data_IF_122339672731
#
_entry.id   IF_122339672731
#
_cell.length_a   1.000
_cell.length_b   1.000
_cell.length_c   1.000
_cell.angle_alpha   90.00
_cell.angle_beta   90.00
_cell.angle_gamma   90.00
#
_symmetry.space_group_name_H-M   'P 1'
#
loop_
_entity.id
_entity.type
_entity.pdbx_description
1 polymer ?
#
# COMPACT_ATOMS: atom_id res chain seq x y z
N UNK A 1 8.46 -17.35 7.52
CA UNK A 1 7.18 -16.99 6.92
C UNK A 1 7.79 -17.12 5.24
N UNK A 2 6.09 -16.96 4.94
CA UNK A 2 5.86 -17.63 3.04
C UNK A 2 5.41 -15.91 2.48
N UNK A 3 4.80 -14.99 2.85
CA UNK A 3 4.19 -13.71 2.59
C UNK A 3 4.44 -12.61 3.69
N UNK A 4 4.45 -11.25 3.31
CA UNK A 4 4.06 -10.43 4.39
C UNK A 4 2.55 -9.93 3.69
N UNK A 5 2.35 -9.16 4.08
CA UNK A 5 1.32 -7.97 3.90
C UNK A 5 1.30 -6.80 4.72
N UNK A 6 1.10 -5.69 3.27
CA UNK A 6 0.83 -4.33 3.82
C UNK A 6 -0.61 -4.12 3.82
N UNK A 7 -1.02 -3.25 5.15
CA UNK A 7 -3.02 -3.70 5.07
C UNK A 7 -3.03 -1.89 4.39
N UNK A 8 -3.75 -1.64 3.99
CA UNK A 8 -4.23 0.16 3.39
C UNK A 8 -5.53 0.10 4.26
N UNK A 9 -5.25 0.70 5.94
CA UNK A 9 -6.88 0.98 6.11
C UNK A 9 -6.96 2.57 5.99
N UNK A 10 -8.17 2.88 5.50
CA UNK A 10 -8.34 3.88 5.57
C UNK A 10 -9.93 4.37 6.63
N UNK A 11 -9.63 5.46 7.00
CA UNK A 11 -10.37 6.43 7.83
C UNK A 11 -11.70 5.86 7.30
N UNK A 12 -13.18 6.18 7.70
CA UNK A 12 -14.57 6.33 7.35
C UNK A 12 -14.53 7.41 6.72
N UNK A 13 -15.60 7.11 5.61
CA UNK A 13 -16.17 8.20 4.62
C UNK A 13 -14.94 8.64 3.91
N UNK A 14 -13.69 7.87 3.67
CA UNK A 14 -12.79 8.36 2.70
C UNK A 14 -13.19 7.37 1.17
N UNK A 15 -12.74 8.74 -0.08
CA UNK A 15 -13.48 7.67 -0.99
C UNK A 15 -12.46 6.65 -1.49
N UNK A 16 -12.68 5.45 -2.14
CA UNK A 16 -11.88 4.54 -2.04
C UNK A 16 -10.84 4.65 -3.26
N UNK A 17 -11.27 5.60 -4.14
CA UNK A 17 -9.75 6.03 -5.26
C UNK A 17 -8.88 6.67 -4.70
N UNK A 18 -8.98 6.94 -3.28
CA UNK A 18 -7.70 7.58 -2.62
C UNK A 18 -6.93 6.38 -1.65
N UNK A 19 -7.67 5.13 -2.01
CA UNK A 19 -6.83 3.96 -1.17
C UNK A 19 -6.21 3.09 -2.75
N UNK A 20 -7.09 3.36 -3.59
CA UNK A 20 -5.86 2.80 -5.25
C UNK A 20 -4.54 4.16 -5.38
N UNK A 21 -4.85 5.23 -4.68
CA UNK A 21 -3.66 6.05 -4.89
C UNK A 21 -2.70 5.59 -3.90
N UNK A 22 -2.81 5.36 -2.97
CA UNK A 22 -1.58 4.96 -1.85
C UNK A 22 -1.47 3.20 -2.38
N UNK A 23 -2.26 2.68 -3.13
CA UNK A 23 -1.72 1.22 -2.98
C UNK A 23 -0.85 1.37 -4.87
N UNK A 24 -0.59 2.39 -5.50
CA UNK A 24 -0.38 2.63 -6.40
C UNK A 24 1.14 2.94 -5.98
N UNK A 25 1.79 3.62 -5.03
CA UNK A 25 2.63 3.93 -4.03
C UNK A 25 3.09 3.43 -3.84
N UNK A 26 2.24 1.75 -3.05
CA UNK A 26 2.77 0.66 -2.62
C UNK A 26 3.94 0.33 -3.81
N UNK A 27 3.12 -0.55 -4.81
CA UNK A 27 3.54 -0.51 -5.96
C UNK A 27 5.02 -0.23 -6.12
N UNK A 28 4.63 0.97 -6.50
CA UNK A 28 6.00 1.73 -6.51
C UNK A 28 6.93 1.81 -5.91
N UNK A 29 6.95 1.45 -4.60
CA UNK A 29 7.92 1.18 -3.54
C UNK A 29 8.13 -0.20 -4.13
N UNK A 30 7.89 -1.71 -4.19
CA UNK A 30 8.13 -2.43 -4.38
C UNK A 30 8.28 -2.94 -5.52
N UNK A 31 8.48 -2.25 -6.49
CA UNK A 31 9.09 -1.99 -7.76
C UNK A 31 10.48 -1.54 -7.61
N UNK A 32 10.90 -0.11 -7.13
CA UNK A 32 12.07 -0.29 -6.57
C UNK A 32 12.81 -0.96 -5.90
N UNK A 33 11.91 -2.05 -5.18
CA UNK A 33 13.03 -3.17 -4.07
C UNK A 33 12.79 -4.71 -4.81
N UNK A 34 12.40 -4.54 -6.10
CA UNK A 34 11.94 -5.67 -6.76
C UNK A 34 11.76 -6.99 -6.37
N UNK A 35 10.41 -6.29 -6.07
CA UNK A 35 9.59 -7.36 -4.81
C UNK A 35 8.09 -7.55 -5.83
N UNK A 36 7.61 -8.76 -6.15
CA UNK A 36 6.28 -8.57 -6.29
C UNK A 36 5.21 -8.46 -5.49
N UNK A 37 4.42 -7.90 -5.98
CA UNK A 37 3.11 -7.30 -5.24
C UNK A 37 2.13 -7.55 -5.31
N UNK A 38 0.72 -8.35 -4.83
CA UNK A 38 -0.60 -9.05 -5.14
C UNK A 38 -1.27 -8.46 -4.42
N UNK A 39 -2.12 -7.67 -5.21
CA UNK A 39 -3.25 -6.85 -4.02
C UNK A 39 -4.68 -7.44 -4.29
N UNK A 40 -5.12 -7.62 -3.38
CA UNK A 40 -6.97 -8.03 -3.02
C UNK A 40 -7.32 -7.20 -2.39
N UNK A 41 -8.51 -6.93 -2.42
CA UNK A 41 -10.20 -6.15 -1.57
C UNK A 41 -10.08 -6.57 0.10
N UNK A 42 -10.11 -6.06 1.16
CA UNK A 42 -10.41 -6.45 2.31
C UNK A 42 -11.63 -7.31 2.45
N UNK A 43 -12.47 -7.01 0.57
CA UNK A 43 -13.74 -7.61 1.38
C UNK A 43 -14.86 -6.55 2.65
N UNK A 44 -13.98 -5.47 2.96
CA UNK A 44 -14.55 -4.28 3.35
C UNK A 44 -13.79 -2.94 2.69
N UNK A 45 -13.79 -1.91 3.35
CA UNK A 45 -13.53 -0.59 2.86
C UNK A 45 -11.89 -0.63 2.49
N UNK A 46 -11.23 -1.68 3.10
CA UNK A 46 -9.52 -1.38 2.73
C UNK A 46 -8.94 -2.20 1.58
N UNK A 47 -7.79 -2.53 1.67
CA UNK A 47 -6.91 -3.29 0.67
C UNK A 47 -5.75 -3.66 1.30
N UNK A 48 -5.47 -5.12 0.51
CA UNK A 48 -3.94 -5.70 1.11
C UNK A 48 -3.35 -5.82 -0.16
N UNK A 49 -1.64 -5.51 0.45
CA UNK A 49 -0.70 -5.43 -0.65
C UNK A 49 0.09 -6.99 -0.15
N UNK A 50 0.14 -8.18 -0.53
CA UNK A 50 0.84 -9.69 -0.19
C UNK A 50 2.28 -9.33 -0.96
N UNK A 51 3.40 -10.00 -0.45
CA UNK A 51 4.23 -9.76 -0.83
C UNK A 51 5.23 -11.46 -0.26
N UNK A 52 5.20 -11.72 -1.62
CA UNK A 52 5.76 -13.48 -1.34
C UNK A 52 7.74 -12.81 -0.89
N UNK A 53 7.90 -13.98 -0.09
CA UNK A 53 8.79 -14.11 1.22
C UNK A 53 9.44 -15.17 0.43
N UNK A 54 10.94 -15.26 0.60
CA UNK A 54 11.89 -16.16 0.07
C UNK A 54 11.53 -17.36 1.67
N UNK A 55 11.78 -18.63 1.18
CA UNK A 55 11.23 -19.64 2.21
C UNK A 55 12.55 -19.52 3.41
N UNK A 56 11.98 -19.30 3.97
CA UNK A 56 12.68 -19.60 5.69
C UNK A 56 13.06 -17.88 6.20
N UNK A 57 12.34 -17.47 5.61
CA UNK A 57 12.36 -15.74 5.86
C UNK A 57 12.06 -15.33 7.41
N UNK A 58 12.42 -15.21 8.21
CA UNK A 58 11.89 -15.21 9.74
C UNK A 58 11.22 -13.43 9.95
N UNK A 59 10.53 -13.75 10.71
CA UNK A 59 8.99 -12.84 10.93
C UNK A 59 9.45 -11.70 11.16
N UNK A 60 10.78 -10.88 11.70
CA UNK A 60 11.54 -9.75 11.64
C UNK A 60 11.79 -9.00 10.63
N UNK A 61 12.56 -10.03 9.63
CA UNK A 61 13.10 -9.50 8.23
C UNK A 61 12.08 -9.23 7.65
N UNK A 62 10.47 -9.86 7.42
CA UNK A 62 9.33 -9.75 6.77
C UNK A 62 8.57 -8.58 7.21
N UNK A 63 8.76 -8.21 8.56
CA UNK A 63 8.15 -7.57 9.36
C UNK A 63 8.62 -6.01 9.04
N UNK A 64 10.39 -6.02 9.02
CA UNK A 64 11.10 -4.78 8.51
C UNK A 64 10.82 -4.40 7.53
N UNK A 65 10.80 -5.58 6.13
CA UNK A 65 10.58 -5.10 4.86
C UNK A 65 9.46 -4.19 4.62
N UNK A 66 8.12 -4.84 5.58
CA UNK A 66 6.43 -4.08 5.30
C UNK A 66 7.16 -2.42 6.22
N UNK A 67 7.81 -2.62 7.45
CA UNK A 67 8.14 -1.34 7.96
C UNK A 67 8.79 -0.41 6.49
N UNK A 68 9.71 -0.73 6.09
CA UNK A 68 10.74 0.26 5.28
C UNK A 68 9.87 0.39 3.83
N UNK A 69 8.69 -0.27 3.82
CA UNK A 69 7.61 0.40 2.13
C UNK A 69 6.78 0.84 2.72
N UNK A 70 6.01 0.91 4.38
CA UNK A 70 5.08 1.34 4.69
C UNK A 70 5.79 3.12 5.07
N UNK A 71 7.00 3.11 5.57
CA UNK A 71 7.25 4.39 5.97
C UNK A 71 8.16 5.16 4.69
N UNK A 72 8.54 4.79 3.71
CA UNK A 72 8.58 5.23 2.44
C UNK A 72 7.54 6.03 1.78
N UNK A 73 6.39 4.97 1.69
CA UNK A 73 4.88 5.70 1.43
C UNK A 73 4.84 6.55 2.01
N UNK A 74 4.67 6.53 2.94
CA UNK A 74 4.50 8.04 4.09
C UNK A 74 4.86 9.20 4.53
N UNK A 75 5.99 9.09 4.24
CA UNK A 75 7.32 10.46 3.89
C UNK A 75 7.09 10.94 2.35
N UNK A 76 6.64 9.79 1.20
CA UNK A 76 7.09 10.47 0.20
C UNK A 76 5.26 11.36 -0.07
N UNK A 77 4.00 10.64 0.61
CA UNK A 77 2.65 10.70 0.59
C UNK A 77 2.12 11.41 1.90
N UNK A 78 2.94 12.54 2.59
CA UNK A 78 2.69 12.62 3.95
C UNK A 78 0.63 13.50 4.05
N UNK A 79 0.26 13.62 2.91
CA UNK A 79 -1.04 14.25 2.77
C UNK A 79 -1.87 13.11 2.84
N UNK A 80 -2.03 12.07 2.36
CA UNK A 80 -2.58 11.28 2.28
C UNK A 80 -2.55 9.46 2.93
N UNK A 81 -1.02 9.36 3.07
CA UNK A 81 -0.43 8.24 3.68
C UNK A 81 -0.08 8.14 5.33
N UNK A 82 -0.38 7.33 6.20
CA UNK A 82 0.69 7.31 7.50
C UNK A 82 1.18 6.44 8.15
N UNK A 83 1.64 6.32 9.12
CA UNK A 83 1.92 5.05 9.84
C UNK A 83 1.77 5.33 11.14
N UNK A 84 0.96 5.84 11.41
CA UNK A 84 0.35 6.51 13.12
C UNK A 84 -0.57 5.58 13.09
N UNK A 85 -0.32 4.60 14.24
CA UNK A 85 -0.88 3.52 14.98
C UNK A 85 -2.50 4.24 15.43
N UNK A 86 -2.10 5.52 15.98
CA UNK A 86 -3.02 6.22 17.07
C UNK A 86 -4.26 6.62 15.83
N UNK A 87 -5.50 6.19 15.70
CA UNK A 87 -6.23 6.81 15.07
C UNK A 87 -6.94 8.04 15.19
N UNK A 88 -6.89 9.06 16.60
CA UNK A 88 -6.77 10.29 16.96
C UNK A 88 -5.94 10.94 15.61
N UNK A 89 -4.79 10.50 15.73
CA UNK A 89 -3.27 11.13 15.30
C UNK A 89 -3.46 11.01 14.24
N UNK A 90 -3.67 10.13 12.99
CA UNK A 90 -3.97 9.78 12.12
C UNK A 90 -4.66 10.39 11.33
N UNK A 91 -6.00 11.62 11.59
CA UNK A 91 -6.57 12.32 11.11
C UNK A 91 -7.37 11.86 9.98
N UNK A 92 -7.65 11.98 8.72
CA UNK A 92 -8.16 11.76 7.25
C UNK A 92 -6.85 10.84 6.56
N UNK A 93 -5.87 10.37 6.67
CA UNK A 93 -4.64 9.79 6.26
C UNK A 93 -5.36 8.05 6.24
N UNK A 94 -4.85 7.81 5.36
CA UNK A 94 -5.06 6.01 5.09
C UNK A 94 -3.65 5.55 5.75
N UNK A 95 -4.19 4.58 7.02
CA UNK A 95 -2.77 4.10 7.75
C UNK A 95 -2.27 3.02 6.95
N UNK A 96 -1.12 2.64 6.52
CA UNK A 96 -0.51 1.90 5.88
C UNK A 96 0.03 0.90 6.87
N UNK A 97 -0.51 -0.31 7.80
CA UNK A 97 -0.36 -1.05 8.23
C UNK A 97 0.89 -2.15 8.17
N UNK A 98 1.98 -1.83 8.44
CA UNK A 98 2.80 -3.03 8.33
C UNK A 98 3.11 -4.09 9.74
N UNK A 99 2.08 -3.88 10.62
CA UNK A 99 2.17 -4.16 12.41
C UNK A 99 1.57 -6.08 11.83
N UNK A 100 0.27 -6.49 10.90
CA UNK A 100 -0.06 -7.64 10.47
C UNK A 100 0.72 -8.32 10.10
N UNK A 101 1.76 -8.28 10.38
CA UNK A 101 2.66 -9.39 9.92
C UNK A 101 3.12 -10.01 11.35
N UNK A 102 3.03 -9.11 12.26
CA UNK A 102 3.50 -10.13 14.00
C UNK A 102 2.57 -11.24 14.23
N UNK A 103 3.13 -11.77 14.89
CA UNK A 103 2.39 -13.25 14.88
C UNK A 103 1.23 -13.24 16.10
N UNK A 104 0.23 -14.16 15.98
CA UNK A 104 -0.94 -14.03 16.48
C UNK A 104 -2.08 -12.71 15.41
N UNK A 105 -1.51 -11.89 14.67
CA UNK A 105 -2.49 -11.82 14.09
C UNK A 105 -2.74 -11.99 12.54
N UNK A 106 -4.15 -11.55 12.23
CA UNK A 106 -5.09 -12.13 11.07
C UNK A 106 -5.60 -11.12 10.51
N UNK A 107 -5.65 -11.49 9.09
CA UNK A 107 -6.06 -10.74 8.10
C UNK A 107 -7.70 -11.57 7.06
N UNK A 108 -8.26 -10.97 6.62
CA UNK A 108 -9.39 -11.78 5.67
C UNK A 108 -8.59 -12.15 4.81
N UNK A 109 -8.98 -13.67 4.77
CA UNK A 109 -7.75 -14.93 3.52
C UNK A 109 -8.71 -14.25 2.22
N UNK A 110 -7.95 -14.13 1.36
CA UNK A 110 -8.15 -14.37 -0.10
C UNK A 110 -9.86 -15.17 0.07
N UNK A 111 -10.60 -14.71 -1.15
CA UNK A 111 -12.03 -15.13 -1.48
C UNK A 111 -12.92 -15.51 -0.45
N UNK A 112 -12.52 -15.32 0.82
CA UNK A 112 -13.41 -15.20 1.91
C UNK A 112 -14.58 -13.54 1.80
N UNK A 113 -15.68 -14.44 2.40
CA UNK A 113 -16.77 -13.68 2.17
C UNK A 113 -16.71 -12.46 3.90
N UNK A 114 -17.15 -11.24 3.81
CA UNK A 114 -17.18 -10.67 4.61
C UNK A 114 -18.77 -10.38 5.44
N UNK A 115 -19.13 -10.17 6.43
CA UNK A 115 -20.29 -9.84 7.30
C UNK A 115 -20.29 -8.07 7.40
N UNK A 116 -20.88 -7.76 6.32
CA UNK A 116 -21.18 -6.27 6.38
C UNK A 116 -22.13 -6.14 4.85
N UNK A 117 -23.04 -5.09 4.92
CA UNK A 117 -24.02 -4.35 3.96
C UNK A 117 -24.13 -4.77 2.72
N UNK A 118 -22.71 -5.04 2.16
CA UNK A 118 -22.80 -5.64 0.39
C UNK A 118 -22.19 -6.98 0.55
N UNK A 119 -21.97 -7.38 1.76
CA UNK A 119 -21.85 -8.80 1.60
C UNK A 119 -20.63 -9.02 0.71
N UNK A 120 -19.94 -8.31 0.80
CA UNK A 120 -18.35 -8.11 0.33
C UNK A 120 -17.28 -9.43 0.56
N UNK A 121 -16.38 -9.35 -0.90
CA UNK A 121 -15.86 -10.78 -0.82
C UNK A 121 -14.39 -9.96 -0.55
N UNK A 122 -13.33 -10.68 -0.05
CA UNK A 122 -12.00 -10.26 -0.11
C UNK A 122 -11.30 -11.01 -1.17
N UNK A 123 -11.33 -10.55 -2.54
CA UNK A 123 -11.08 -10.52 -3.93
C UNK A 123 -9.75 -9.50 -4.10
N UNK A 124 -8.43 -11.55 -4.39
CA UNK A 124 -7.27 -10.97 -5.80
C UNK A 124 -7.87 -9.76 -6.89
N UNK A 125 -7.00 -9.17 -7.23
CA UNK A 125 -7.39 -8.45 -8.34
C UNK A 125 -5.83 -8.09 -8.54
N UNK A 126 -5.80 -8.03 -9.81
CA UNK A 126 -4.69 -7.44 -10.82
C UNK A 126 -4.51 -5.80 -10.90
N UNK A 127 -2.89 -5.37 -10.74
CA UNK A 127 -2.71 -4.30 -10.84
C UNK A 127 -3.77 -3.23 -11.59
N UNK A 128 -3.95 -4.12 -13.38
CA UNK A 128 -4.54 -3.32 -14.42
C UNK A 128 -6.06 -3.11 -13.98
N UNK A 129 -6.61 -3.81 -13.07
CA UNK A 129 -7.63 -4.21 -12.09
C UNK A 129 -7.45 -2.55 -11.58
N UNK A 130 -6.79 -2.42 -10.71
CA UNK A 130 -6.95 -1.58 -9.64
C UNK A 130 -6.75 0.00 -10.47
N UNK A 131 -5.83 -0.04 -11.46
CA UNK A 131 -5.24 1.17 -12.54
C UNK A 131 -6.43 1.35 -12.90
N UNK A 132 -7.52 0.77 -13.26
CA UNK A 132 -8.82 1.15 -14.32
C UNK A 132 -9.94 1.53 -12.90
N UNK A 133 -9.32 1.41 -11.63
CA UNK A 133 -10.43 1.96 -10.33
C UNK A 133 -11.65 0.99 -10.22
N UNK A 134 -11.58 0.50 -9.11
CA UNK A 134 -12.63 -0.34 -8.76
C UNK A 134 -12.94 -0.06 -7.34
N UNK A 135 -14.26 -0.75 -6.87
CA UNK A 135 -14.67 -0.25 -5.54
C UNK A 135 -15.09 -1.45 -5.05
N UNK A 136 -14.92 -1.50 -3.36
CA UNK A 136 -15.15 -2.91 -2.84
C UNK A 136 -16.68 -3.81 -2.65
N UNK A 137 -17.37 -2.83 -3.76
CA UNK A 137 -18.54 -3.07 -3.70
C UNK A 137 -18.88 -4.34 -5.43
N UNK A 138 -17.89 -3.70 -5.95
CA UNK A 138 -17.92 -4.79 -7.37
C UNK A 138 -17.56 -6.35 -6.84
N UNK A 139 -17.08 -6.45 -5.48
CA UNK A 139 -16.39 -7.64 -5.55
C UNK A 139 -17.67 -8.22 -4.15
N UNK A 140 -18.42 -9.00 -4.56
CA UNK A 140 -19.63 -9.05 -3.41
C UNK A 140 -19.98 -10.97 -3.73
N UNK A 141 -20.44 -11.97 -2.52
CA UNK A 141 -21.23 -13.13 -2.79
C UNK A 141 -21.67 -13.59 -3.90
N UNK A 142 -22.58 -11.98 -4.31
CA UNK A 142 -23.76 -12.91 -5.79
C UNK A 142 -22.86 -13.04 -6.61
N UNK A 143 -22.03 -12.15 -6.97
CA UNK A 143 -21.17 -12.15 -8.36
C UNK A 143 -19.92 -12.99 -8.44
N UNK A 144 -19.49 -13.10 -7.31
CA UNK A 144 -17.70 -14.03 -7.16
C UNK A 144 -18.24 -15.19 -8.00
N UNK A 145 -18.99 -16.20 -7.96
CA UNK A 145 -18.90 -17.00 -8.59
C UNK A 145 -18.63 -17.02 -10.20
N UNK A 146 -19.39 -15.94 -10.73
CA UNK A 146 -19.42 -15.29 -12.01
C UNK A 146 -17.37 -14.85 -12.84
N UNK A 147 -17.58 -13.87 -11.27
CA UNK A 147 -16.29 -13.23 -11.62
C UNK A 147 -14.83 -14.53 -11.69
N UNK A 148 -14.76 -15.51 -10.68
CA UNK A 148 -13.82 -16.80 -10.83
C UNK A 148 -14.06 -17.61 -11.66
N UNK A 149 -14.90 -17.43 -12.49
CA UNK A 149 -15.44 -18.12 -14.12
C UNK A 149 -14.04 -17.30 -14.96
N UNK A 150 -14.46 -16.21 -14.84
CA UNK A 150 -13.78 -15.35 -15.83
C UNK A 150 -12.67 -15.60 -15.71
N UNK A 151 -12.05 -14.85 -14.93
CA UNK A 151 -10.47 -14.15 -14.44
C UNK A 151 -9.83 -15.76 -13.66
N UNK A 152 -10.11 -16.86 -13.22
CA UNK A 152 -9.77 -17.82 -12.94
C UNK A 152 -8.84 -17.24 -11.33
N UNK A 153 -8.38 -18.13 -10.46
CA UNK A 153 -7.59 -17.94 -9.10
C UNK A 153 -6.52 -17.08 -9.78
N UNK A 154 -6.24 -15.44 -9.38
CA UNK A 154 -5.70 -14.51 -9.36
C UNK A 154 -4.34 -14.65 -8.12
N UNK A 155 -4.98 -15.69 -7.53
CA UNK A 155 -4.10 -15.60 -5.75
C UNK A 155 -3.00 -16.96 -6.51
N UNK A 156 -2.93 -17.51 -7.02
CA UNK A 156 -2.29 -18.78 -7.88
C UNK A 156 -0.82 -18.44 -7.87
N UNK A 157 -0.51 -16.96 -8.75
CA UNK A 157 1.17 -16.65 -8.77
C UNK A 157 1.82 -16.08 -7.71
N UNK A 158 1.13 -15.54 -6.65
CA UNK A 158 1.73 -15.11 -5.25
C UNK A 158 2.06 -16.80 -4.61
N UNK A 159 1.51 -17.82 -4.96
CA UNK A 159 2.13 -19.14 -4.37
C UNK A 159 3.98 -19.92 -4.66
N UNK A 160 3.37 -19.51 -6.58
CA UNK A 160 4.44 -19.40 -7.02
C UNK A 160 5.75 -18.95 -7.11
N UNK A 161 5.73 -17.98 -6.01
CA UNK A 161 6.83 -16.64 -6.81
C UNK A 161 7.81 -16.98 -6.33
N UNK A 162 9.57 -16.53 -6.42
CA UNK A 162 10.61 -17.10 -5.77
C UNK A 162 10.49 -16.43 -4.34
N UNK A 163 9.89 -15.27 -4.27
CA UNK A 163 9.60 -13.88 -3.11
C UNK A 163 10.48 -12.53 -3.57
N UNK A 164 10.29 -12.17 -2.45
CA UNK A 164 11.64 -10.48 -2.97
C UNK A 164 12.73 -10.49 -2.69
N UNK A 165 13.61 -10.23 -3.04
CA UNK A 165 14.70 -10.11 -2.95
C UNK A 165 15.36 -9.18 -1.82
N UNK A 166 15.60 -9.52 -0.75
CA UNK A 166 15.56 -8.69 0.65
C UNK A 166 17.05 -8.09 0.72
N UNK A 167 17.87 -8.59 0.01
CA UNK A 167 19.36 -8.11 -0.38
C UNK A 167 19.48 -6.26 -0.70
N UNK A 168 18.15 -6.57 -1.92
CA UNK A 168 18.07 -5.16 -2.39
C UNK A 168 17.11 -4.25 -1.19
N UNK A 169 16.48 -4.48 -0.53
CA UNK A 169 16.50 -3.83 0.47
C UNK A 169 17.16 -3.09 1.46
N UNK A 170 18.01 -4.01 1.98
CA UNK A 170 19.51 -3.42 2.60
C UNK A 170 20.16 -2.47 2.29
N UNK A 171 20.58 -3.05 0.78
CA UNK A 171 20.80 -1.69 -0.14
C UNK A 171 20.26 -0.27 -0.25
N UNK A 172 18.80 -0.38 -0.64
CA UNK A 172 18.05 0.55 -0.40
C UNK A 172 18.06 1.35 0.99
N UNK A 173 17.80 0.88 2.13
CA UNK A 173 17.81 1.02 3.13
C UNK A 173 19.46 2.61 3.89
N UNK A 174 20.24 1.70 3.17
CA UNK A 174 21.38 2.25 3.35
C UNK A 174 21.73 3.39 2.05
N UNK A 175 20.99 3.76 1.34
CA UNK A 175 21.28 4.71 0.48
C UNK A 175 20.98 6.01 1.11
N UNK A 176 21.80 7.10 0.43
CA UNK A 176 21.18 8.39 0.95
C UNK A 176 20.43 8.81 0.75
N UNK A 177 18.96 9.06 1.29
CA UNK A 177 17.23 9.62 0.53
C UNK A 177 17.60 11.23 -0.24
N UNK A 178 18.26 11.61 -0.81
CA UNK A 178 18.33 12.56 -1.41
C UNK A 178 16.85 13.41 -1.49
N UNK A 179 17.22 14.45 -0.18
CA UNK A 179 16.14 15.38 0.04
C UNK A 179 16.03 16.25 -1.11
N UNK A 180 15.10 16.13 -1.75
CA UNK A 180 14.94 16.98 -3.02
C UNK A 180 14.86 18.59 -2.44
N UNK A 181 16.29 18.97 -3.11
CA UNK A 181 16.58 20.67 -2.92
C UNK A 181 16.01 21.36 -3.48
N UNK A 182 14.32 21.89 -3.28
CA UNK A 182 13.45 23.01 -3.43
C UNK A 182 14.71 24.11 -3.64
N UNK A 183 15.07 24.31 -4.72
CA UNK A 183 15.61 25.84 -4.92
C UNK A 183 14.59 26.87 -5.04
N UNK A 184 14.77 27.52 -3.66
CA UNK A 184 14.25 28.88 -3.64
C UNK A 184 14.48 30.10 -4.27
N UNK A 185 13.97 30.12 -5.15
CA UNK A 185 13.72 31.35 -5.61
C UNK A 185 13.89 32.41 -5.21
N UNK A 186 15.50 32.83 -4.63
CA UNK A 186 15.78 34.70 -4.10
C UNK A 186 15.11 35.81 -5.51
N UNK A 187 13.86 36.38 -5.13
CA UNK A 187 13.27 37.58 -5.88
C UNK A 187 13.93 38.81 -5.20
N UNK A 188 14.20 39.64 -6.10
CA UNK A 188 15.81 40.43 -5.68
C UNK A 188 14.69 41.48 -6.03
N UNK A 189 14.01 42.45 -5.37
CA UNK A 189 13.40 43.77 -4.99
C UNK A 189 14.87 44.61 -5.45
N UNK A 190 14.77 44.97 -6.34
CA UNK A 190 15.40 46.58 -6.36
C UNK A 190 14.47 47.68 -5.88
N UNK A 191 15.00 48.20 -4.86
CA UNK A 191 14.38 49.76 -4.40
C UNK A 191 14.68 50.61 -5.75
N UNK A 192 13.95 51.39 -6.04
CA UNK A 192 13.94 52.74 -7.20
C UNK A 192 14.12 53.64 -6.08
N UNK A 193 15.10 54.60 -5.60
CA UNK A 193 15.37 55.62 -4.76
C UNK A 193 14.89 56.63 -5.72
N UNK A 194 13.85 58.14 -5.53
CA UNK A 194 12.95 58.87 -6.08
C UNK A 194 13.41 60.11 -5.54
N UNK A 195 14.46 60.68 -5.82
CA UNK A 195 15.23 62.30 -5.36
C UNK A 195 13.90 63.10 -5.59
N UNK A 196 13.07 63.76 -5.06
CA UNK A 196 12.79 65.28 -5.19
C UNK A 196 13.51 66.37 -5.22
N UNK A 197 14.05 67.38 -6.20
CA UNK A 197 14.09 68.38 -5.84
C UNK A 197 12.83 69.51 -5.96
#
# INVERSE_FOLDING_TARGET
>A
MDHVAIDLDPPDNLPFDRVLDVARWVREELEHLNAPGFPKTSGAGGLHIYVPMPAGTPYEAGLLFCQIVATMVAKKHPKLATVERSIAARGRRIYVDYLQNIRGKTLASAYSARANDFAGVSTPLTWDELDAGVTPQDFTVLNFAERMAAVGDLWAPLRKSKGADLRAVAKYSAAPQNEGTTKGTKNTKTAKKTKRT
#
